data_IF_841218618824
#
_entry.id   IF_841218618824
#
_cell.length_a   1.000
_cell.length_b   1.000
_cell.length_c   1.000
_cell.angle_alpha   90.00
_cell.angle_beta   90.00
_cell.angle_gamma   90.00
#
_symmetry.space_group_name_H-M   'P 1'
#
loop_
_entity.id
_entity.type
_entity.pdbx_description
1 polymer ?
#
# COMPACT_ATOMS: atom_id res chain seq x y z
N UNK A 1 -84.83 -52.10 -3.85
CA UNK A 1 -85.77 -50.49 -2.93
C UNK A 1 -85.04 -49.61 -2.70
N UNK A 2 -85.30 -48.82 -3.59
CA UNK A 2 -84.40 -47.57 -3.27
C UNK A 2 -85.00 -46.60 -2.48
N UNK A 3 -85.57 -46.28 -1.36
CA UNK A 3 -86.04 -45.27 -0.63
C UNK A 3 -84.97 -44.45 -0.38
N UNK A 4 -85.15 -43.36 -1.29
CA UNK A 4 -84.76 -42.16 -1.32
C UNK A 4 -84.12 -41.51 0.07
N UNK A 5 -83.51 -40.84 0.45
CA UNK A 5 -82.41 -40.56 1.68
C UNK A 5 -82.55 -39.25 2.28
N UNK A 6 -83.92 -38.45 1.57
CA UNK A 6 -84.42 -37.68 1.69
C UNK A 6 -85.14 -37.39 3.33
N UNK A 7 -86.15 -38.12 3.75
CA UNK A 7 -86.83 -37.84 4.61
C UNK A 7 -85.87 -38.39 6.23
N UNK A 8 -84.69 -38.86 6.31
CA UNK A 8 -83.97 -39.29 7.33
C UNK A 8 -83.89 -37.66 8.20
N UNK A 9 -83.95 -37.85 9.30
CA UNK A 9 -83.54 -36.53 10.37
C UNK A 9 -82.37 -36.66 10.74
N UNK A 10 -81.31 -35.81 10.94
CA UNK A 10 -79.83 -35.81 11.38
C UNK A 10 -79.54 -36.11 12.41
N UNK A 11 -80.13 -36.82 13.42
CA UNK A 11 -80.13 -37.19 14.88
C UNK A 11 -78.72 -38.47 14.96
N UNK A 12 -78.71 -39.26 13.95
CA UNK A 12 -78.04 -40.96 14.25
C UNK A 12 -76.96 -40.68 13.23
N UNK A 13 -76.41 -39.32 12.88
CA UNK A 13 -74.93 -39.70 11.98
C UNK A 13 -73.51 -40.09 12.39
N UNK A 14 -73.97 -39.76 13.64
CA UNK A 14 -72.48 -40.61 14.41
C UNK A 14 -72.23 -42.38 13.96
N UNK A 15 -73.43 -42.69 14.09
CA UNK A 15 -73.43 -44.15 13.44
C UNK A 15 -73.32 -44.56 11.78
N UNK A 16 -73.48 -43.48 11.10
CA UNK A 16 -73.10 -42.97 10.02
C UNK A 16 -71.45 -42.83 9.48
N UNK A 17 -70.91 -42.07 11.01
CA UNK A 17 -69.38 -41.36 10.49
C UNK A 17 -68.53 -42.92 11.09
N UNK A 18 -69.02 -43.76 11.92
CA UNK A 18 -68.40 -44.81 11.72
C UNK A 18 -67.38 -46.08 10.05
N UNK A 19 -67.24 -45.39 9.71
CA UNK A 19 -67.00 -45.84 8.33
C UNK A 19 -65.40 -46.86 8.62
N UNK A 20 -65.00 -47.03 9.32
CA UNK A 20 -63.83 -48.06 9.29
C UNK A 20 -64.79 -49.33 9.96
N UNK A 21 -65.86 -49.05 10.51
CA UNK A 21 -66.75 -50.31 10.44
C UNK A 21 -67.71 -50.95 9.98
N UNK A 22 -68.38 -49.69 8.73
CA UNK A 22 -68.49 -50.44 7.99
C UNK A 22 -68.30 -50.88 6.72
N UNK A 23 -67.22 -50.30 6.45
CA UNK A 23 -66.09 -50.79 5.39
C UNK A 23 -65.79 -52.45 5.94
N UNK A 24 -65.43 -52.96 7.16
CA UNK A 24 -65.21 -54.01 7.22
C UNK A 24 -66.31 -55.08 7.51
N UNK A 25 -67.71 -54.49 7.69
CA UNK A 25 -68.68 -54.87 7.48
C UNK A 25 -69.95 -55.64 5.78
N UNK A 26 -68.66 -54.43 5.12
CA UNK A 26 -69.26 -54.05 3.61
C UNK A 26 -70.75 -54.04 3.44
N UNK A 27 -71.48 -53.55 4.43
CA UNK A 27 -73.01 -52.81 4.25
C UNK A 27 -73.30 -51.86 4.12
N UNK A 28 -73.63 -51.07 3.63
CA UNK A 28 -74.53 -49.58 3.75
C UNK A 28 -73.09 -48.42 3.12
N UNK A 29 -72.68 -48.83 2.28
CA UNK A 29 -71.66 -48.21 2.02
C UNK A 29 -71.58 -47.13 1.07
N UNK A 30 -72.49 -47.55 0.05
CA UNK A 30 -73.23 -46.48 -1.57
C UNK A 30 -73.86 -45.40 -0.52
N UNK A 31 -74.90 -45.99 0.46
CA UNK A 31 -75.87 -44.91 2.01
C UNK A 31 -74.71 -43.91 2.14
N UNK A 32 -73.52 -44.28 2.92
CA UNK A 32 -72.59 -44.05 3.21
C UNK A 32 -71.95 -42.69 2.74
N UNK A 33 -71.42 -43.57 1.54
CA UNK A 33 -70.97 -42.05 0.51
C UNK A 33 -71.97 -40.96 0.33
N UNK A 34 -73.59 -41.30 0.05
CA UNK A 34 -74.52 -40.31 -0.72
C UNK A 34 -74.12 -39.17 0.64
N UNK A 35 -74.07 -39.75 2.10
CA UNK A 35 -73.74 -38.89 2.96
C UNK A 35 -72.85 -38.08 3.12
N UNK A 36 -71.19 -38.76 2.57
CA UNK A 36 -70.48 -37.75 2.58
C UNK A 36 -70.77 -36.36 1.01
N UNK A 37 -70.85 -36.81 0.22
CA UNK A 37 -71.21 -35.36 -0.76
C UNK A 37 -72.33 -34.25 0.12
N UNK A 38 -73.47 -34.95 0.58
CA UNK A 38 -74.49 -33.67 1.49
C UNK A 38 -73.64 -32.98 2.43
N UNK A 39 -72.82 -33.89 3.03
CA UNK A 39 -72.24 -33.15 4.38
C UNK A 39 -71.13 -32.03 3.63
N UNK A 40 -70.48 -32.51 2.77
CA UNK A 40 -69.52 -31.73 1.86
C UNK A 40 -69.69 -30.44 1.52
N UNK A 41 -71.09 -30.47 0.67
CA UNK A 41 -71.83 -29.21 0.01
C UNK A 41 -72.81 -28.34 1.04
N UNK A 42 -72.53 -29.15 2.19
CA UNK A 42 -73.41 -27.96 3.08
C UNK A 42 -72.87 -26.73 3.54
N UNK A 43 -73.43 -25.81 3.63
CA UNK A 43 -73.15 -24.39 3.89
C UNK A 43 -72.96 -24.00 5.28
N UNK A 44 -72.44 -25.23 6.25
CA UNK A 44 -72.47 -24.78 7.41
C UNK A 44 -73.43 -24.60 8.38
N UNK A 45 -74.62 -25.21 7.80
CA UNK A 45 -76.30 -24.52 8.25
C UNK A 45 -76.24 -25.76 9.19
N UNK A 46 -75.77 -27.38 9.12
CA UNK A 46 -76.21 -28.78 9.55
C UNK A 46 -75.06 -29.18 10.30
N UNK A 47 -73.73 -29.17 9.54
CA UNK A 47 -72.36 -30.10 9.85
C UNK A 47 -71.75 -29.11 10.47
N UNK A 48 -70.83 -29.35 11.22
CA UNK A 48 -69.85 -29.01 11.51
C UNK A 48 -68.74 -29.15 11.15
N UNK A 49 -67.57 -28.29 11.58
CA UNK A 49 -66.13 -28.10 10.65
C UNK A 49 -65.67 -29.45 10.45
N UNK A 50 -65.67 -29.83 11.97
CA UNK A 50 -64.77 -30.52 12.29
C UNK A 50 -65.39 -32.23 11.66
N UNK A 51 -66.61 -32.27 11.09
CA UNK A 51 -67.70 -33.18 10.31
C UNK A 51 -67.41 -33.59 8.90
N UNK A 52 -67.15 -31.74 8.97
CA UNK A 52 -66.93 -31.87 7.47
C UNK A 52 -65.24 -32.19 6.39
N UNK A 53 -64.87 -31.53 7.51
CA UNK A 53 -63.20 -32.29 7.55
C UNK A 53 -62.73 -33.37 7.30
N UNK A 54 -63.35 -34.33 8.01
CA UNK A 54 -63.44 -35.80 8.08
C UNK A 54 -64.01 -36.72 7.18
N UNK A 55 -65.22 -35.81 6.53
CA UNK A 55 -65.89 -36.26 4.88
C UNK A 55 -65.43 -35.68 4.24
N UNK A 56 -64.32 -34.88 4.16
CA UNK A 56 -63.04 -34.52 3.24
C UNK A 56 -61.91 -35.52 3.05
N UNK A 57 -61.78 -35.77 4.29
CA UNK A 57 -60.26 -37.17 4.44
C UNK A 57 -60.95 -38.38 3.76
N UNK A 58 -62.23 -38.78 3.91
CA UNK A 58 -62.96 -40.18 4.02
C UNK A 58 -62.69 -39.89 2.14
N UNK A 59 -63.50 -38.56 1.61
CA UNK A 59 -63.31 -38.83 0.44
C UNK A 59 -62.55 -39.07 -0.61
N UNK A 60 -61.32 -38.16 -0.02
CA UNK A 60 -59.81 -38.27 -0.50
C UNK A 60 -59.24 -39.24 -0.28
N UNK A 61 -59.30 -39.87 0.39
CA UNK A 61 -58.40 -41.29 0.94
C UNK A 61 -59.57 -42.18 0.07
N UNK A 62 -60.50 -42.54 -0.24
CA UNK A 62 -61.14 -43.19 -1.64
C UNK A 62 -60.53 -42.78 -2.54
N UNK A 63 -60.79 -41.34 -3.12
CA UNK A 63 -60.07 -40.75 -4.61
C UNK A 63 -58.91 -41.42 -4.88
N UNK A 64 -57.96 -41.03 -3.79
CA UNK A 64 -56.70 -41.55 -4.05
C UNK A 64 -56.67 -43.51 -4.22
N UNK A 65 -57.39 -44.17 -3.20
CA UNK A 65 -57.33 -45.02 -3.50
C UNK A 65 -57.83 -45.90 -5.11
N UNK A 66 -58.74 -44.77 -5.42
CA UNK A 66 -58.98 -45.37 -7.14
C UNK A 66 -57.64 -45.37 -7.95
N UNK A 67 -56.78 -44.12 -7.60
CA UNK A 67 -55.40 -43.82 -8.17
C UNK A 67 -54.44 -44.38 -8.05
N UNK A 68 -54.47 -45.28 -6.93
CA UNK A 68 -53.22 -46.20 -6.34
C UNK A 68 -52.39 -46.83 -7.25
N UNK A 69 -53.39 -47.41 -8.05
CA UNK A 69 -52.58 -48.63 -9.12
C UNK A 69 -51.70 -47.69 -9.96
N UNK A 70 -52.29 -46.74 -10.45
CA UNK A 70 -51.49 -45.90 -11.65
C UNK A 70 -50.54 -44.38 -10.56
N UNK A 71 -50.13 -44.52 -9.97
CA UNK A 71 -49.53 -44.25 -9.12
C UNK A 71 -48.08 -44.66 -8.23
N UNK A 72 -48.61 -46.00 -7.49
CA UNK A 72 -47.58 -46.87 -6.97
C UNK A 72 -46.09 -46.88 -7.65
N UNK A 73 -46.52 -47.63 -8.93
CA UNK A 73 -44.94 -48.05 -9.24
C UNK A 73 -45.01 -46.84 -10.70
N UNK A 74 -45.13 -45.74 -10.82
CA UNK A 74 -44.53 -44.51 -11.20
C UNK A 74 -43.21 -43.85 -10.99
N UNK A 75 -42.07 -44.21 -12.27
CA UNK A 75 -40.80 -42.91 -11.60
C UNK A 75 -41.23 -41.51 -11.21
N UNK A 76 -40.80 -41.57 -10.08
CA UNK A 76 -40.83 -40.51 -9.10
C UNK A 76 -40.54 -38.81 -9.75
N UNK A 77 -41.00 -37.66 -10.03
CA UNK A 77 -40.64 -36.84 -10.21
C UNK A 77 -39.85 -36.11 -9.19
N UNK A 78 -38.61 -35.28 -9.20
CA UNK A 78 -37.93 -34.41 -8.35
C UNK A 78 -38.79 -33.16 -7.72
N UNK A 79 -39.29 -33.61 -5.96
CA UNK A 79 -40.51 -32.71 -5.68
C UNK A 79 -39.34 -31.09 -5.39
N UNK A 80 -39.41 -30.04 -5.61
CA UNK A 80 -38.95 -29.00 -5.12
C UNK A 80 -40.35 -28.24 -4.21
N UNK A 81 -40.04 -27.93 -2.97
CA UNK A 81 -41.37 -27.48 -2.54
C UNK A 81 -41.13 -26.09 -1.96
N UNK A 82 -41.45 -25.05 -2.76
CA UNK A 82 -40.73 -23.59 -2.00
C UNK A 82 -41.30 -23.42 -0.26
N UNK A 83 -42.70 -24.00 -0.64
CA UNK A 83 -43.02 -24.06 1.16
C UNK A 83 -43.30 -25.21 1.91
N UNK A 84 -43.89 -25.48 3.17
CA UNK A 84 -44.00 -26.25 3.39
C UNK A 84 -45.68 -26.81 3.23
N UNK A 85 -45.94 -27.88 2.60
CA UNK A 85 -47.16 -28.27 2.74
C UNK A 85 -47.65 -29.15 3.63
N UNK A 86 -48.86 -28.42 4.05
CA UNK A 86 -49.77 -29.44 5.00
C UNK A 86 -50.77 -30.16 4.20
N UNK A 87 -51.10 -31.63 4.95
CA UNK A 87 -51.92 -32.38 5.11
C UNK A 87 -52.78 -32.50 3.39
N UNK A 88 -53.52 -31.21 3.73
CA UNK A 88 -54.88 -30.46 3.13
C UNK A 88 -53.86 -30.60 1.71
N UNK A 89 -53.07 -30.08 1.58
CA UNK A 89 -52.10 -29.17 0.40
C UNK A 89 -51.17 -30.48 -0.33
N UNK A 90 -50.79 -31.71 0.42
CA UNK A 90 -50.58 -32.71 -0.08
C UNK A 90 -51.42 -33.75 -0.83
N UNK A 91 -52.58 -33.61 -0.55
CA UNK A 91 -53.58 -34.27 -0.60
C UNK A 91 -54.22 -33.88 -2.28
N UNK A 92 -54.35 -32.03 -1.97
CA UNK A 92 -55.00 -31.95 -3.13
C UNK A 92 -54.23 -31.94 -4.38
N UNK A 93 -52.71 -31.51 -3.97
CA UNK A 93 -51.83 -31.71 -5.01
C UNK A 93 -51.87 -33.02 -5.19
N UNK A 94 -51.70 -34.11 -4.96
CA UNK A 94 -52.69 -35.59 -5.77
C UNK A 94 -53.10 -35.59 -6.42
N UNK A 95 -54.33 -34.74 -6.58
CA UNK A 95 -55.85 -35.23 -6.91
C UNK A 95 -55.79 -33.99 -8.16
N UNK A 96 -54.92 -32.97 -7.96
CA UNK A 96 -55.36 -31.71 -9.42
C UNK A 96 -55.19 -32.07 -10.27
N UNK A 97 -56.09 -31.91 -11.09
CA UNK A 97 -56.25 -31.75 -12.89
C UNK A 97 -55.12 -31.28 -13.62
N UNK A 98 -54.85 -32.26 -14.58
CA UNK A 98 -53.42 -31.38 -15.73
C UNK A 98 -52.10 -31.99 -15.02
N UNK A 99 -52.26 -32.44 -13.63
CA UNK A 99 -50.53 -32.69 -12.97
C UNK A 99 -50.01 -33.96 -13.71
N UNK A 100 -49.05 -34.21 -13.93
CA UNK A 100 -48.68 -35.24 -14.49
C UNK A 100 -48.72 -36.59 -13.24
N UNK A 101 -48.67 -37.88 -13.74
CA UNK A 101 -48.42 -39.09 -12.96
C UNK A 101 -47.28 -38.96 -11.94
N UNK A 102 -46.04 -38.73 -12.59
CA UNK A 102 -45.06 -39.12 -12.13
C UNK A 102 -45.06 -37.69 -10.44
N UNK A 103 -45.67 -36.75 -10.94
CA UNK A 103 -45.48 -35.80 -10.05
C UNK A 103 -46.64 -36.16 -8.90
N UNK A 104 -47.28 -36.31 -9.17
CA UNK A 104 -48.67 -37.12 -8.52
C UNK A 104 -48.03 -38.29 -7.31
N UNK A 105 -47.27 -38.97 -7.93
CA UNK A 105 -46.88 -40.43 -6.81
C UNK A 105 -45.68 -39.83 -6.23
N UNK A 106 -44.85 -38.67 -6.89
CA UNK A 106 -43.81 -38.12 -5.51
C UNK A 106 -44.89 -37.31 -4.45
N UNK A 107 -45.89 -36.93 -4.74
CA UNK A 107 -46.78 -36.23 -3.58
C UNK A 107 -47.27 -37.48 -3.09
N UNK A 108 -47.64 -38.42 -3.14
CA UNK A 108 -48.28 -39.93 -2.50
C UNK A 108 -47.18 -40.34 -2.03
N UNK A 109 -45.91 -40.19 -2.13
CA UNK A 109 -44.93 -41.12 -1.48
C UNK A 109 -44.51 -39.72 0.10
N UNK A 110 -44.37 -38.43 -0.61
CA UNK A 110 -44.81 -37.41 0.23
C UNK A 110 -45.41 -37.81 1.52
N UNK A 111 -46.87 -38.05 1.16
CA UNK A 111 -47.85 -38.41 1.70
C UNK A 111 -47.13 -39.75 3.06
N UNK A 112 -46.51 -40.69 2.33
CA UNK A 112 -46.08 -42.11 3.30
C UNK A 112 -44.94 -41.85 4.31
N UNK A 113 -44.00 -40.32 3.72
CA UNK A 113 -43.07 -40.07 4.46
C UNK A 113 -43.63 -39.47 6.00
N UNK A 114 -44.67 -38.44 5.70
CA UNK A 114 -45.25 -37.76 6.77
C UNK A 114 -46.42 -38.37 7.78
N UNK A 115 -47.37 -38.70 7.01
CA UNK A 115 -48.65 -39.36 7.12
C UNK A 115 -48.44 -40.81 7.16
N UNK A 116 -48.03 -41.61 7.73
CA UNK A 116 -47.97 -43.11 7.40
C UNK A 116 -49.42 -43.39 8.07
N UNK A 117 -50.07 -43.44 8.48
CA UNK A 117 -51.13 -43.96 8.64
C UNK A 117 -51.92 -43.76 8.21
N UNK A 118 -52.33 -42.56 7.02
CA UNK A 118 -52.90 -42.50 5.94
C UNK A 118 -52.93 -42.89 4.73
N UNK A 119 -51.63 -42.80 4.39
CA UNK A 119 -50.73 -44.06 3.80
C UNK A 119 -51.48 -45.12 3.27
N UNK A 120 -50.93 -45.96 4.79
CA UNK A 120 -51.04 -47.43 4.83
C UNK A 120 -52.72 -47.57 4.89
N UNK A 121 -53.72 -46.72 5.09
CA UNK A 121 -55.15 -47.10 5.41
C UNK A 121 -55.47 -46.85 3.95
N UNK A 122 -54.84 -45.62 3.19
CA UNK A 122 -55.51 -45.59 1.52
C UNK A 122 -54.55 -46.89 0.45
N UNK A 123 -53.58 -47.42 0.98
CA UNK A 123 -53.24 -48.80 0.26
C UNK A 123 -53.80 -50.19 0.41
N UNK A 124 -54.02 -50.08 1.94
CA UNK A 124 -55.34 -50.94 2.55
C UNK A 124 -56.87 -51.48 1.48
N UNK A 125 -57.38 -50.11 1.11
CA UNK A 125 -58.19 -49.05 0.57
C UNK A 125 -58.19 -49.95 -0.80
N UNK A 126 -57.21 -49.60 -1.52
CA UNK A 126 -57.16 -49.82 -2.87
C UNK A 126 -56.75 -51.19 -3.32
N UNK A 127 -56.13 -52.27 -1.78
CA UNK A 127 -56.03 -53.56 -2.46
C UNK A 127 -57.29 -54.51 -2.05
N UNK A 128 -58.77 -54.26 -1.74
CA UNK A 128 -59.53 -54.85 -1.59
C UNK A 128 -60.28 -55.28 -2.91
N UNK A 129 -60.70 -56.46 -2.76
CA UNK A 129 -61.35 -57.44 -4.30
C UNK A 129 -62.44 -56.77 -4.50
N UNK A 130 -63.28 -56.40 -3.23
CA UNK A 130 -64.92 -55.74 -4.00
C UNK A 130 -65.04 -54.34 -4.12
N UNK A 131 -64.26 -53.66 -4.09
CA UNK A 131 -64.01 -52.40 -3.93
C UNK A 131 -64.91 -51.53 -5.78
N UNK A 132 -65.64 -51.15 -5.57
CA UNK A 132 -65.80 -50.03 -7.03
C UNK A 132 -65.13 -49.11 -7.26
N UNK A 133 -64.91 -48.69 -8.23
CA UNK A 133 -63.97 -46.96 -7.86
C UNK A 133 -65.27 -46.27 -7.64
N UNK A 134 -64.61 -45.36 -6.61
CA UNK A 134 -65.61 -44.10 -5.96
C UNK A 134 -66.05 -43.34 -6.60
N UNK A 135 -65.18 -43.17 -7.89
CA UNK A 135 -65.79 -42.01 -8.86
C UNK A 135 -66.57 -42.36 -9.75
N UNK A 136 -67.13 -43.97 -9.76
CA UNK A 136 -68.36 -44.24 -10.59
C UNK A 136 -69.58 -44.36 -10.07
N UNK A 137 -69.66 -43.88 -8.30
CA UNK A 137 -70.15 -43.60 -7.41
C UNK A 137 -70.98 -42.27 -7.42
N UNK A 138 -72.40 -42.12 -7.10
CA UNK A 138 -73.30 -41.10 -7.05
C UNK A 138 -72.35 -39.58 -6.49
N UNK A 139 -71.32 -40.10 -5.27
CA UNK A 139 -71.13 -38.97 -4.55
C UNK A 139 -69.44 -38.91 -4.72
N UNK A 140 -68.93 -39.74 -5.57
CA UNK A 140 -67.39 -39.53 -6.28
C UNK A 140 -67.98 -38.29 -7.22
N UNK A 141 -68.87 -37.96 -8.04
CA UNK A 141 -69.07 -37.25 -8.91
C UNK A 141 -69.73 -35.91 -8.19
N UNK A 142 -70.11 -36.08 -6.64
CA UNK A 142 -70.62 -34.98 -5.63
C UNK A 142 -69.10 -34.23 -5.44
N UNK A 143 -68.55 -35.62 -5.00
CA UNK A 143 -66.76 -35.26 -4.26
C UNK A 143 -65.92 -34.57 -5.58
N UNK A 144 -66.40 -34.74 -6.67
CA UNK A 144 -65.30 -33.78 -7.75
C UNK A 144 -66.01 -32.59 -8.27
N UNK A 145 -67.55 -32.69 -7.87
CA UNK A 145 -67.77 -31.02 -8.04
C UNK A 145 -67.52 -30.18 -6.89
N UNK A 146 -67.35 -30.74 -5.47
CA UNK A 146 -66.88 -30.13 -4.18
C UNK A 146 -64.93 -29.79 -4.70
N UNK A 147 -64.39 -30.84 -5.26
CA UNK A 147 -62.98 -30.57 -5.72
C UNK A 147 -62.70 -29.73 -6.52
N UNK A 148 -63.41 -29.35 -7.74
CA UNK A 148 -63.45 -28.18 -8.59
C UNK A 148 -64.16 -26.77 -8.01
N UNK A 149 -65.18 -27.01 -6.72
CA UNK A 149 -65.23 -25.75 -6.05
C UNK A 149 -64.52 -25.05 -5.56
N UNK A 150 -63.83 -26.11 -4.74
CA UNK A 150 -62.61 -25.62 -4.01
C UNK A 150 -61.15 -25.17 -4.44
N UNK A 151 -60.92 -25.73 -5.75
CA UNK A 151 -60.13 -25.31 -6.63
C UNK A 151 -59.79 -23.77 -7.48
N UNK A 152 -61.46 -23.59 -7.39
CA UNK A 152 -61.90 -22.25 -7.96
C UNK A 152 -61.88 -21.15 -6.67
N UNK A 153 -61.97 -21.72 -5.34
CA UNK A 153 -61.65 -20.69 -4.51
C UNK A 153 -60.85 -20.08 -3.55
N UNK A 154 -59.85 -21.49 -4.06
CA UNK A 154 -58.39 -21.69 -3.56
C UNK A 154 -57.49 -21.96 -4.70
N UNK A 155 -57.22 -21.58 -5.71
CA UNK A 155 -56.03 -21.82 -6.74
C UNK A 155 -55.23 -22.09 -6.16
N UNK A 156 -54.95 -23.80 -6.31
CA UNK A 156 -53.28 -24.04 -6.07
C UNK A 156 -52.34 -23.45 -7.03
N UNK A 157 -51.47 -22.85 -6.02
CA UNK A 157 -50.30 -22.03 -6.80
C UNK A 157 -49.77 -22.85 -8.13
N UNK A 158 -49.60 -22.36 -9.46
CA UNK A 158 -49.60 -23.26 -10.38
C UNK A 158 -47.66 -23.19 -9.94
N UNK A 159 -47.29 -24.90 -10.21
CA UNK A 159 -46.20 -25.04 -9.55
C UNK A 159 -45.09 -25.17 -10.56
N UNK A 160 -44.93 -24.44 -10.98
CA UNK A 160 -43.97 -23.97 -12.15
C UNK A 160 -43.24 -25.53 -12.53
N UNK A 161 -43.43 -25.56 -13.74
CA UNK A 161 -42.83 -27.41 -14.24
C UNK A 161 -41.42 -26.97 -14.96
N UNK A 162 -40.68 -26.53 -14.12
CA UNK A 162 -39.25 -26.71 -14.59
C UNK A 162 -38.29 -25.90 -15.26
N UNK A 163 -39.69 -25.33 -16.14
CA UNK A 163 -38.94 -24.53 -17.35
C UNK A 163 -38.14 -22.52 -16.50
N UNK A 164 -39.12 -22.30 -15.81
CA UNK A 164 -38.47 -21.45 -15.16
C UNK A 164 -36.79 -21.56 -14.20
N UNK A 165 -37.20 -22.80 -13.39
CA UNK A 165 -35.85 -23.01 -12.55
C UNK A 165 -35.12 -23.35 -13.74
N UNK A 166 -34.92 -23.95 -14.99
CA UNK A 166 -33.84 -24.29 -15.55
C UNK A 166 -33.15 -22.99 -16.37
N UNK A 167 -34.38 -22.13 -16.56
CA UNK A 167 -34.16 -20.31 -17.22
C UNK A 167 -33.13 -19.61 -16.50
N UNK A 168 -33.55 -20.01 -14.88
CA UNK A 168 -33.12 -18.87 -13.92
C UNK A 168 -31.50 -20.05 -13.46
N UNK A 169 -31.08 -21.00 -13.74
CA UNK A 169 -29.92 -21.60 -14.02
C UNK A 169 -29.08 -21.25 -15.13
N UNK A 170 -29.86 -21.46 -16.21
CA UNK A 170 -29.25 -20.72 -17.47
C UNK A 170 -28.73 -19.42 -17.18
N UNK A 171 -28.96 -18.58 -16.33
CA UNK A 171 -28.83 -17.10 -16.05
C UNK A 171 -28.05 -17.06 -15.01
N UNK A 172 -27.79 -17.98 -14.34
CA UNK A 172 -27.03 -18.43 -13.21
C UNK A 172 -25.53 -18.61 -13.73
N UNK A 173 -25.65 -19.23 -14.47
CA UNK A 173 -24.13 -19.98 -15.02
C UNK A 173 -23.88 -18.65 -15.87
N UNK A 174 -24.58 -17.89 -16.58
CA UNK A 174 -24.18 -16.86 -17.61
C UNK A 174 -23.87 -15.80 -16.75
N UNK A 175 -24.14 -15.06 -15.75
CA UNK A 175 -23.54 -14.55 -14.48
C UNK A 175 -22.20 -14.80 -13.92
N UNK A 176 -22.31 -16.10 -13.81
CA UNK A 176 -20.78 -16.60 -13.11
C UNK A 176 -19.84 -16.87 -14.00
N UNK A 177 -20.06 -16.82 -15.10
CA UNK A 177 -19.31 -16.67 -16.39
C UNK A 177 -18.67 -15.11 -16.34
N UNK A 178 -19.57 -14.49 -16.96
CA UNK A 178 -19.29 -12.98 -16.71
C UNK A 178 -18.47 -12.66 -15.51
N UNK A 179 -19.07 -12.58 -14.15
CA UNK A 179 -18.02 -12.67 -13.47
C UNK A 179 -16.42 -13.06 -13.30
N UNK A 180 -16.47 -14.45 -13.82
CA UNK A 180 -15.13 -15.09 -13.90
C UNK A 180 -13.94 -13.96 -15.18
N UNK A 181 -14.96 -13.35 -15.95
CA UNK A 181 -14.27 -12.72 -17.81
C UNK A 181 -14.01 -11.23 -16.58
N UNK A 182 -15.04 -10.92 -16.20
CA UNK A 182 -14.51 -9.84 -15.19
C UNK A 182 -13.46 -9.28 -14.36
N UNK A 183 -13.18 -10.39 -13.67
CA UNK A 183 -11.93 -11.09 -12.44
C UNK A 183 -10.65 -11.20 -13.16
N UNK A 184 -10.56 -11.53 -14.63
CA UNK A 184 -9.81 -11.89 -15.15
C UNK A 184 -9.23 -10.29 -15.45
N UNK A 185 -10.72 -9.66 -16.29
CA UNK A 185 -10.23 -8.11 -16.68
C UNK A 185 -9.55 -7.11 -15.62
N UNK A 186 -9.98 -7.05 -14.11
CA UNK A 186 -9.21 -6.95 -12.94
C UNK A 186 -7.30 -7.18 -12.51
N UNK A 187 -7.70 -8.38 -13.21
CA UNK A 187 -6.10 -9.05 -12.86
C UNK A 187 -5.25 -8.08 -13.64
N UNK A 188 -5.69 -8.95 -14.89
CA UNK A 188 -4.86 -7.58 -16.01
C UNK A 188 -5.01 -5.80 -16.12
N UNK A 189 -5.78 -5.28 -14.70
CA UNK A 189 -5.15 -3.91 -14.86
C UNK A 189 -4.28 -4.01 -13.35
N UNK A 190 -4.86 -5.02 -12.75
CA UNK A 190 -3.90 -4.26 -11.11
C UNK A 190 -2.42 -4.81 -11.89
N UNK A 191 -2.14 -5.58 -12.94
CA UNK A 191 -0.41 -6.32 -13.28
C UNK A 191 -0.18 -4.65 -14.29
N UNK A 192 -1.47 -4.09 -14.76
CA UNK A 192 -0.61 -2.62 -15.65
C UNK A 192 -0.30 -1.81 -14.40
N UNK A 193 -1.17 -1.44 -13.32
CA UNK A 193 -1.14 -0.03 -12.74
C UNK A 193 0.34 -0.83 -11.99
N UNK A 194 0.16 -2.49 -11.35
CA UNK A 194 1.93 -2.47 -11.07
C UNK A 194 2.68 -2.39 -11.83
N UNK A 195 2.93 -2.77 -13.14
CA UNK A 195 4.19 -2.03 -13.75
C UNK A 195 4.26 -0.55 -14.06
N UNK A 196 3.38 0.36 -13.81
CA UNK A 196 3.22 1.51 -13.86
C UNK A 196 3.51 2.34 -12.39
N UNK A 197 3.41 1.62 -11.76
CA UNK A 197 4.12 2.06 -10.54
C UNK A 197 5.37 1.47 -10.10
N UNK A 198 5.95 0.42 -10.91
CA UNK A 198 7.49 0.18 -10.71
C UNK A 198 7.97 1.42 -12.06
N UNK A 199 7.60 1.31 -13.24
CA UNK A 199 8.01 2.73 -13.56
C UNK A 199 8.24 3.91 -13.08
N UNK A 200 6.99 4.70 -12.44
CA UNK A 200 7.11 5.76 -11.89
C UNK A 200 8.11 5.67 -10.79
N UNK A 201 8.29 4.56 -9.98
CA UNK A 201 9.39 4.53 -9.20
C UNK A 201 10.79 4.48 -9.49
N UNK A 202 11.08 3.65 -10.96
CA UNK A 202 12.33 3.93 -11.67
C UNK A 202 12.69 5.30 -12.02
N UNK A 203 11.44 6.18 -12.36
CA UNK A 203 11.74 7.40 -13.36
C UNK A 203 12.35 8.16 -11.75
N UNK A 204 11.59 8.73 -10.80
CA UNK A 204 11.80 8.37 -9.72
C UNK A 204 13.04 8.89 -9.04
N UNK A 205 13.79 7.44 -9.06
CA UNK A 205 14.99 7.21 -8.86
C UNK A 205 16.12 7.88 -9.75
N UNK A 206 15.92 7.88 -10.78
CA UNK A 206 16.39 8.66 -11.40
C UNK A 206 16.44 9.95 -11.72
N UNK A 207 14.87 10.75 -11.49
CA UNK A 207 15.36 12.01 -11.44
C UNK A 207 16.05 12.55 -10.03
N UNK A 208 15.71 11.25 -9.02
CA UNK A 208 16.97 11.93 -7.62
C UNK A 208 18.60 11.62 -7.81
N UNK A 209 18.32 10.77 -8.85
CA UNK A 209 20.24 10.85 -9.41
C UNK A 209 20.93 11.87 -10.21
N UNK A 210 20.17 12.08 -10.85
CA UNK A 210 19.64 13.44 -11.46
C UNK A 210 20.32 14.46 -10.74
N UNK A 211 19.23 14.66 -9.96
CA UNK A 211 19.17 15.94 -8.95
C UNK A 211 20.79 15.83 -8.24
N UNK A 212 21.10 14.73 -7.38
CA UNK A 212 22.55 15.06 -6.99
C UNK A 212 23.56 15.46 -7.72
N UNK A 213 23.65 14.83 -8.89
CA UNK A 213 24.61 15.35 -10.11
C UNK A 213 24.79 16.72 -9.98
N UNK A 214 23.56 16.99 -10.50
CA UNK A 214 23.28 18.86 -10.71
C UNK A 214 24.00 19.29 -9.63
N UNK A 215 23.61 19.01 -8.10
CA UNK A 215 23.96 19.38 -7.26
C UNK A 215 25.48 19.42 -7.26
N UNK A 216 26.35 18.47 -7.43
CA UNK A 216 27.52 18.51 -7.25
C UNK A 216 28.02 19.16 -8.66
N UNK A 217 27.66 19.00 -9.62
CA UNK A 217 28.06 20.25 -10.53
C UNK A 217 28.09 21.67 -10.19
N UNK A 218 26.90 21.94 -9.56
CA UNK A 218 26.63 23.28 -8.89
C UNK A 218 27.96 23.78 -7.90
N UNK A 219 28.14 22.49 -7.40
CA UNK A 219 29.39 23.08 -6.08
C UNK A 219 30.67 23.01 -6.84
N UNK A 220 30.79 22.12 -7.78
CA UNK A 220 32.51 21.72 -8.42
C UNK A 220 32.48 23.40 -9.62
N UNK A 221 31.24 23.49 -9.68
CA UNK A 221 31.16 25.29 -10.52
C UNK A 221 31.46 26.45 -9.31
N UNK A 222 31.37 26.49 -7.98
CA UNK A 222 31.59 27.21 -7.31
C UNK A 222 33.11 27.03 -6.64
N UNK A 223 33.69 25.96 -6.48
CA UNK A 223 34.72 25.84 -6.36
C UNK A 223 35.70 26.47 -7.35
N UNK A 224 35.04 25.69 -8.64
CA UNK A 224 35.74 26.67 -9.82
C UNK A 224 35.84 28.28 -9.59
N UNK A 225 35.07 28.81 -9.37
CA UNK A 225 34.33 30.06 -9.25
C UNK A 225 35.47 30.89 -8.32
N UNK A 226 35.59 30.14 -7.07
CA UNK A 226 36.41 31.22 -6.41
C UNK A 226 37.80 30.21 -6.45
N UNK A 227 38.27 29.33 -6.98
CA UNK A 227 39.16 29.33 -7.51
C UNK A 227 39.55 30.48 -8.27
N UNK A 228 39.08 30.60 -9.12
CA UNK A 228 39.39 31.53 -10.10
C UNK A 228 39.79 32.67 -9.47
N UNK A 229 38.86 33.27 -8.55
CA UNK A 229 38.90 34.53 -7.91
C UNK A 229 39.88 34.55 -7.23
N UNK A 230 40.12 33.70 -6.30
CA UNK A 230 42.01 33.86 -5.70
C UNK A 230 43.15 33.54 -6.42
N UNK A 231 42.41 32.68 -7.91
CA UNK A 231 43.89 32.93 -8.93
C UNK A 231 43.97 34.35 -9.27
N UNK A 232 42.90 35.54 -9.52
CA UNK A 232 43.28 36.37 -9.73
C UNK A 232 43.70 37.54 -9.07
N UNK A 233 43.35 37.19 -7.65
CA UNK A 233 43.49 38.11 -6.70
C UNK A 233 45.57 37.87 -6.16
N UNK A 234 45.76 37.11 -6.45
CA UNK A 234 47.21 36.41 -6.13
C UNK A 234 47.97 36.89 -7.15
N UNK A 235 47.10 36.75 -9.07
CA UNK A 235 47.95 37.69 -10.03
C UNK A 235 48.26 39.12 -9.56
N UNK A 236 47.07 40.03 -9.20
CA UNK A 236 47.15 41.22 -8.63
C UNK A 236 48.10 41.83 -8.04
N UNK A 237 48.23 40.92 -6.91
CA UNK A 237 49.14 41.45 -5.65
C UNK A 237 50.46 40.47 -6.28
N UNK A 238 51.10 39.98 -6.89
CA UNK A 238 51.94 39.58 -7.77
C UNK A 238 52.48 40.64 -8.45
N UNK A 239 51.40 41.17 -9.42
CA UNK A 239 51.70 42.67 -10.13
C UNK A 239 51.77 43.73 -9.95
N UNK A 240 51.54 43.84 -8.51
CA UNK A 240 51.88 45.01 -7.55
C UNK A 240 53.28 44.77 -7.01
N UNK A 241 53.45 43.58 -6.14
CA UNK A 241 54.72 43.88 -5.97
C UNK A 241 56.18 43.81 -6.87
N UNK A 242 55.99 43.00 -8.41
CA UNK A 242 56.52 43.53 -9.33
C UNK A 242 56.53 44.88 -9.55
N UNK A 243 55.48 45.45 -9.74
CA UNK A 243 55.92 47.03 -9.34
C UNK A 243 56.48 47.69 -8.82
N UNK A 244 56.49 47.22 -7.46
CA UNK A 244 57.42 47.67 -5.93
C UNK A 244 58.84 47.59 -6.61
N UNK A 245 59.18 46.04 -7.14
CA UNK A 245 60.13 45.71 -6.87
C UNK A 245 60.81 46.70 -7.78
N UNK A 246 60.46 46.87 -9.32
CA UNK A 246 61.06 47.78 -10.23
C UNK A 246 61.13 49.12 -9.60
N UNK A 247 60.64 49.63 -9.19
CA UNK A 247 60.31 51.15 -8.70
C UNK A 247 61.65 50.98 -7.38
N UNK A 248 61.44 49.87 -6.25
CA UNK A 248 63.30 49.90 -6.22
C UNK A 248 64.58 49.51 -6.34
N UNK A 249 64.28 48.97 -7.50
CA UNK A 249 65.27 48.67 -8.58
C UNK A 249 66.00 49.93 -8.54
N UNK A 250 64.87 50.69 -9.53
CA UNK A 250 65.29 51.94 -10.33
C UNK A 250 65.98 53.26 -8.89
N UNK A 251 65.29 53.08 -7.73
CA UNK A 251 65.55 53.69 -6.43
C UNK A 251 66.93 53.43 -5.99
N UNK A 252 67.19 51.82 -6.03
CA UNK A 252 68.45 51.41 -5.57
C UNK A 252 69.57 51.58 -6.81
N UNK A 253 69.32 51.70 -8.66
CA UNK A 253 70.51 52.42 -8.93
C UNK A 253 70.64 54.03 -9.13
N UNK A 254 69.32 54.60 -8.92
CA UNK A 254 69.88 56.20 -8.72
C UNK A 254 70.26 56.12 -7.18
N UNK A 255 70.23 55.33 -5.94
CA UNK A 255 70.89 55.78 -5.05
C UNK A 255 72.96 55.22 -5.27
N UNK A 256 73.02 54.34 -5.73
CA UNK A 256 74.65 53.92 -6.11
C UNK A 256 75.05 54.79 -7.45
N UNK A 257 74.15 55.37 -8.30
CA UNK A 257 74.30 56.59 -8.88
C UNK A 257 75.36 57.79 -7.87
N UNK A 258 74.26 58.26 -7.57
CA UNK A 258 74.67 59.00 -6.56
C UNK A 258 76.23 58.84 -5.70
N UNK A 259 75.78 57.45 -4.97
CA UNK A 259 76.89 56.88 -3.77
C UNK A 259 78.62 56.99 -4.92
N UNK A 260 78.16 56.73 -5.70
CA UNK A 260 79.42 56.95 -7.27
C UNK A 260 79.46 58.38 -7.21
N UNK A 261 78.52 59.56 -7.74
CA UNK A 261 79.10 60.69 -7.88
C UNK A 261 79.77 60.92 -6.59
N UNK A 262 79.15 60.68 -4.93
CA UNK A 262 79.49 61.35 -4.11
C UNK A 262 81.12 61.09 -3.73
N UNK A 263 81.44 59.60 -4.42
CA UNK A 263 82.74 59.30 -3.98
C UNK A 263 83.97 59.96 -4.98
N UNK A 264 83.22 59.96 -6.39
CA UNK A 264 83.81 60.84 -6.98
C UNK A 264 84.12 62.43 -6.42
N UNK A 265 83.26 62.76 -6.21
CA UNK A 265 83.66 64.18 -5.40
C UNK A 265 84.32 64.39 -4.54
N UNK A 266 84.21 63.01 -3.54
CA UNK A 266 85.40 63.03 -2.35
C UNK A 266 86.53 62.97 -2.91
N UNK A 267 86.86 61.92 -3.97
CA UNK A 267 88.09 61.45 -4.62
C UNK A 267 88.90 62.84 -5.35
N UNK A 268 88.06 63.85 -5.76
CA UNK A 268 88.48 65.08 -6.30
C UNK A 268 88.58 65.99 -4.84
N UNK A 269 87.69 66.09 -4.50
CA UNK A 269 88.15 66.88 -2.90
C UNK A 269 89.50 66.53 -2.57
N UNK A 270 89.66 65.39 -2.25
CA UNK A 270 90.86 64.58 -1.59
C UNK A 270 92.27 64.93 -2.73
N UNK A 271 92.24 65.19 -3.89
CA UNK A 271 93.18 65.51 -4.80
C UNK A 271 93.42 66.64 -5.06
N UNK A 272 92.07 67.97 -5.09
CA UNK A 272 92.31 69.25 -4.44
C UNK A 272 92.61 69.62 -3.11
N UNK A 273 92.22 68.66 -2.28
CA UNK A 273 92.85 68.92 -0.57
C UNK A 273 94.26 68.92 -0.86
N UNK A 274 94.83 68.17 -1.44
CA UNK A 274 96.77 68.16 -1.62
C UNK A 274 96.52 66.55 -0.79
N UNK A 275 96.23 65.52 -1.35
CA UNK A 275 96.63 64.45 -0.72
C UNK A 275 96.39 64.15 0.69
N UNK A 276 95.27 64.71 1.05
CA UNK A 276 95.25 64.09 2.61
C UNK A 276 94.15 63.08 2.50
N UNK A 277 94.57 61.73 2.52
CA UNK A 277 94.09 61.07 2.44
C UNK A 277 93.08 61.05 3.61
N UNK A 278 91.74 60.12 3.20
CA UNK A 278 90.69 59.66 4.11
C UNK A 278 91.53 58.53 5.15
N UNK A 279 92.51 58.68 5.33
CA UNK A 279 92.77 58.27 6.60
C UNK A 279 91.60 58.89 7.63
N UNK A 280 90.53 58.41 7.86
CA UNK A 280 90.37 57.83 9.28
C UNK A 280 91.59 58.60 9.83
N UNK A 281 91.46 59.53 11.03
CA UNK A 281 92.32 60.37 11.34
C UNK A 281 92.52 59.27 12.80
N UNK A 282 93.30 58.22 12.23
CA UNK A 282 93.84 57.41 13.40
C UNK A 282 93.80 57.76 14.39
N UNK A 283 94.86 58.47 14.56
CA UNK A 283 95.38 59.26 15.93
C UNK A 283 94.66 60.16 16.85
N UNK A 284 93.21 60.89 16.04
CA UNK A 284 92.57 61.39 16.79
C UNK A 284 91.15 59.93 17.06
N UNK A 285 91.02 58.86 16.10
CA UNK A 285 90.43 57.65 16.87
C UNK A 285 90.89 57.23 18.17
N UNK A 286 92.36 56.95 17.63
CA UNK A 286 93.61 56.47 18.75
C UNK A 286 93.09 57.48 19.95
N UNK A 287 92.89 58.62 20.15
CA UNK A 287 92.47 59.61 21.66
C UNK A 287 91.17 59.48 21.54
N UNK A 288 90.02 59.10 21.09
CA UNK A 288 88.74 58.57 21.71
C UNK A 288 88.31 57.32 23.11
N UNK A 289 87.42 57.73 23.37
CA UNK A 289 86.87 56.62 24.96
C UNK A 289 87.03 55.55 23.71
N UNK A 290 86.78 54.44 23.56
CA UNK A 290 86.59 53.43 23.81
C UNK A 290 85.02 52.59 23.27
N UNK A 291 84.16 53.06 23.94
CA UNK A 291 82.72 53.31 24.01
C UNK A 291 81.99 54.24 22.80
N UNK A 292 82.78 55.06 22.72
CA UNK A 292 82.40 55.92 21.51
C UNK A 292 82.71 55.29 19.98
N UNK A 293 84.06 55.16 19.91
CA UNK A 293 84.45 54.11 18.81
C UNK A 293 83.60 53.17 18.33
N UNK A 294 83.32 52.31 19.64
CA UNK A 294 81.82 51.35 19.08
C UNK A 294 80.47 51.69 18.92
N UNK A 295 80.08 53.19 19.39
CA UNK A 295 79.04 53.31 19.01
C UNK A 295 77.88 53.37 20.36
N UNK A 296 78.43 53.09 21.57
CA UNK A 296 77.89 53.06 22.75
C UNK A 296 77.99 54.46 23.19
N UNK A 297 76.56 54.62 24.52
CA UNK A 297 76.34 56.34 24.77
C UNK A 297 77.03 56.01 25.85
N UNK A 298 78.50 56.65 25.99
CA UNK A 298 79.03 56.97 27.22
C UNK A 298 79.18 56.34 28.99
N UNK A 299 78.50 55.48 29.16
CA UNK A 299 77.91 54.96 30.63
C UNK A 299 77.89 53.30 30.05
N UNK A 300 79.13 51.86 29.76
CA UNK A 300 79.08 51.03 29.35
C UNK A 300 79.39 50.18 30.62
N UNK A 301 79.20 48.98 30.52
CA UNK A 301 80.53 48.06 31.72
C UNK A 301 81.03 47.30 31.00
N UNK A 302 82.10 46.99 31.40
CA UNK A 302 83.15 46.40 30.59
C UNK A 302 82.98 45.00 30.36
N UNK A 303 81.96 44.28 30.66
CA UNK A 303 81.10 43.10 29.63
C UNK A 303 80.50 43.38 28.33
N UNK A 304 79.86 44.30 28.43
CA UNK A 304 79.10 44.98 27.44
C UNK A 304 79.91 45.57 26.16
N UNK A 305 81.03 46.40 26.59
CA UNK A 305 82.00 46.83 25.83
C UNK A 305 83.11 45.78 25.22
N UNK A 306 83.56 44.36 25.98
CA UNK A 306 83.99 43.23 25.63
C UNK A 306 83.04 42.27 24.43
N UNK A 307 81.61 42.64 24.44
CA UNK A 307 80.46 41.85 23.56
C UNK A 307 80.52 42.63 22.45
N UNK A 308 80.51 43.80 22.35
CA UNK A 308 80.57 44.63 21.51
C UNK A 308 81.57 44.50 20.61
N UNK A 309 82.64 44.62 21.01
CA UNK A 309 84.03 44.31 20.69
C UNK A 309 84.04 43.12 19.79
N UNK A 310 83.48 41.89 20.56
CA UNK A 310 83.62 40.93 19.73
C UNK A 310 82.95 40.70 18.47
N UNK A 311 81.36 41.42 18.34
CA UNK A 311 80.45 41.45 17.36
C UNK A 311 80.97 42.17 16.45
N UNK A 312 82.38 43.54 16.64
CA UNK A 312 82.31 44.13 15.40
C UNK A 312 83.69 43.14 14.90
N UNK A 313 84.56 42.71 15.79
CA UNK A 313 85.18 41.72 15.18
C UNK A 313 84.33 40.72 14.52
N UNK A 314 83.71 40.01 14.92
CA UNK A 314 83.27 39.09 13.92
C UNK A 314 82.22 39.20 12.74
N UNK A 315 82.08 40.71 12.92
CA UNK A 315 80.88 40.91 11.40
C UNK A 315 81.69 41.06 10.29
N UNK A 316 83.40 41.08 10.67
CA UNK A 316 83.82 41.08 9.45
C UNK A 316 84.97 39.64 9.35
N UNK A 317 84.05 38.85 9.74
CA UNK A 317 85.22 37.36 9.42
C UNK A 317 85.60 37.39 8.34
N UNK A 318 87.05 36.64 8.39
CA UNK A 318 87.81 36.87 6.54
C UNK A 318 86.92 35.99 5.76
N UNK A 319 86.14 35.03 5.95
CA UNK A 319 85.23 34.40 5.29
C UNK A 319 84.01 35.46 4.18
N UNK A 320 83.51 36.76 5.05
CA UNK A 320 83.16 38.17 4.47
C UNK A 320 83.91 39.15 4.01
N UNK A 321 84.92 39.32 4.25
CA UNK A 321 85.73 40.24 3.91
C UNK A 321 86.68 39.51 2.56
N UNK A 322 86.61 38.89 2.11
CA UNK A 322 87.24 38.20 1.29
C UNK A 322 86.59 38.53 -0.20
N UNK A 323 85.41 38.49 -0.01
CA UNK A 323 84.61 39.91 -1.43
C UNK A 323 84.28 40.98 -1.50
N UNK A 324 85.06 41.71 -0.71
CA UNK A 324 85.21 43.24 -0.39
C UNK A 324 86.63 43.22 -1.18
N UNK A 325 86.93 45.10 -1.36
CA UNK A 325 88.26 45.46 -2.07
C UNK A 325 88.78 45.19 -1.21
N UNK A 326 90.29 44.86 -1.60
CA UNK A 326 91.61 44.54 -0.68
C UNK A 326 91.99 46.08 0.49
N UNK A 327 91.51 47.16 -0.16
CA UNK A 327 91.74 48.45 0.86
C UNK A 327 91.06 48.56 1.92
N UNK A 328 89.68 47.98 2.22
CA UNK A 328 88.59 47.37 2.99
C UNK A 328 89.52 46.30 3.97
N UNK A 329 90.43 45.38 4.02
CA UNK A 329 91.03 45.04 5.00
C UNK A 329 91.67 45.13 5.89
N UNK A 330 92.89 46.24 4.82
CA UNK A 330 93.81 47.25 5.31
C UNK A 330 93.14 48.54 6.33
N UNK A 331 91.99 48.73 5.77
CA UNK A 331 91.21 49.96 6.56
C UNK A 331 90.89 48.99 8.37
N UNK A 332 90.47 47.97 8.59
CA UNK A 332 89.65 46.95 9.24
C UNK A 332 90.77 46.52 10.34
N UNK A 333 92.28 46.40 9.97
CA UNK A 333 93.29 46.01 10.70
C UNK A 333 93.42 47.18 11.50
N UNK A 334 93.44 48.59 10.96
CA UNK A 334 94.38 49.98 11.68
C UNK A 334 92.92 50.28 12.33
N UNK A 335 91.47 50.13 11.88
CA UNK A 335 90.55 50.55 13.35
C UNK A 335 90.41 49.43 14.08
N UNK A 336 90.71 48.00 13.99
CA UNK A 336 90.46 47.04 14.90
C UNK A 336 91.91 47.51 15.67
N UNK A 337 93.02 47.97 15.61
CA UNK A 337 94.11 48.30 16.15
C UNK A 337 93.85 49.66 17.07
N UNK A 338 93.11 50.46 16.43
CA UNK A 338 93.02 51.22 17.25
C UNK A 338 92.40 51.52 18.56
N UNK A 339 91.05 50.30 18.09
CA UNK A 339 90.32 49.76 19.05
C UNK A 339 90.58 49.29 20.27
N UNK A 340 91.59 48.68 20.24
CA UNK A 340 91.87 47.07 20.70
C UNK A 340 93.70 48.56 21.82
N UNK A 341 94.16 49.35 21.41
CA UNK A 341 94.69 50.33 21.96
C UNK A 341 94.31 51.21 22.84
N UNK A 342 93.23 51.12 22.57
CA UNK A 342 91.63 52.38 23.21
C UNK A 342 91.47 51.14 24.38
N UNK A 343 90.82 50.04 24.32
CA UNK A 343 90.67 49.30 25.36
C UNK A 343 91.42 49.30 25.98
N UNK A 344 92.69 48.98 25.78
CA UNK A 344 93.98 48.68 26.67
C UNK A 344 94.55 49.80 27.68
N UNK A 345 94.20 51.38 26.72
CA UNK A 345 94.52 52.22 27.85
C UNK A 345 92.91 52.57 28.86
N UNK A 346 91.91 51.94 28.55
CA UNK A 346 91.00 51.86 29.55
C UNK A 346 91.45 50.96 30.61
N UNK A 347 91.85 49.80 30.70
CA UNK A 347 92.57 48.96 31.31
C UNK A 347 93.67 49.28 32.15
N UNK A 348 94.06 50.61 32.09
CA UNK A 348 95.77 50.77 32.38
C UNK A 348 95.40 52.15 33.23
N UNK A 349 94.24 52.67 33.27
CA UNK A 349 93.77 54.08 34.13
C UNK A 349 92.29 53.34 35.27
#
# INVERSE_FOLDING_TARGET
>A
MSRLVEDQSPRDLRRYLDYGKRLKEGDGLDEFYQWIGKILLDGGAVYSIEERAMAFEIGICERVADLWPTLFDVPRADLVLYHPLDKCGIYRSILQAGVSTARCSAFLDLLGQRYKKQYAWIGELAGREQRRPFVESGSGRLFGQFLAALDSRIPQMGLDEGGEVARLKDQLEHQGQQLKALERDLEHAEDRVSKAQQGLRDKVQEMDRVKRQLRDEQENGEKLRSERKTRIKSQRQSGEAQRELDTLRREFVKQDGRLKEMAKRLARAEERAGGGSWRLNIEALRQMNPEYMLGLDGRCDDESLGRMRRRFAAAFHPDRAGELPPWVGELFVELLGAINEACDRAKKK
#
